data_IF_049782708019
#
_entry.id   IF_049782708019
#
_cell.length_a   1.000
_cell.length_b   1.000
_cell.length_c   1.000
_cell.angle_alpha   90.00
_cell.angle_beta   90.00
_cell.angle_gamma   90.00
#
_symmetry.space_group_name_H-M   'P 1'
#
loop_
_entity.id
_entity.type
_entity.pdbx_description
1 polymer ?
#
# COMPACT_ATOMS: atom_id res chain seq x y z
N UNK A 1 -53.60 -32.68 29.21
CA UNK A 1 -52.96 -31.54 28.84
C UNK A 1 -51.80 -31.29 30.25
N UNK A 2 -50.57 -31.72 30.06
CA UNK A 2 -49.12 -31.29 31.08
C UNK A 2 -47.93 -31.61 29.61
N UNK A 3 -47.12 -30.59 29.64
CA UNK A 3 -46.06 -29.58 29.64
C UNK A 3 -44.89 -30.62 30.14
N UNK A 4 -43.72 -30.51 29.06
CA UNK A 4 -42.58 -30.02 29.01
C UNK A 4 -41.38 -30.69 29.65
N UNK A 5 -40.86 -30.88 28.52
CA UNK A 5 -39.14 -31.18 28.87
C UNK A 5 -38.63 -32.67 29.44
N UNK A 6 -37.92 -33.37 28.68
CA UNK A 6 -35.72 -33.45 29.05
C UNK A 6 -35.07 -33.55 27.85
N UNK A 7 -34.18 -32.12 27.82
CA UNK A 7 -32.92 -32.49 26.68
C UNK A 7 -32.12 -33.53 27.01
N UNK A 8 -32.14 -33.87 25.34
CA UNK A 8 -30.98 -35.09 24.91
C UNK A 8 -29.56 -34.15 24.77
N UNK A 9 -28.77 -34.30 26.00
CA UNK A 9 -27.50 -33.63 25.52
C UNK A 9 -26.61 -34.73 24.76
N UNK A 10 -25.63 -34.09 24.25
CA UNK A 10 -24.58 -34.87 23.46
C UNK A 10 -23.81 -34.00 22.32
N UNK A 11 -23.11 -32.98 22.50
CA UNK A 11 -21.95 -32.14 21.70
C UNK A 11 -20.24 -33.15 21.37
N UNK A 12 -20.72 -33.58 20.54
CA UNK A 12 -18.94 -34.91 20.04
C UNK A 12 -18.91 -33.21 19.02
N UNK A 13 -17.88 -32.91 19.61
CA UNK A 13 -16.47 -32.33 19.31
C UNK A 13 -14.72 -33.24 18.59
N UNK A 14 -15.37 -33.43 17.37
CA UNK A 14 -14.33 -34.48 16.76
C UNK A 14 -13.26 -33.66 16.54
N UNK A 15 -12.11 -33.93 17.72
CA UNK A 15 -10.66 -33.32 17.24
C UNK A 15 -9.94 -33.12 15.54
N UNK A 16 -9.69 -32.15 14.78
CA UNK A 16 -9.00 -32.17 13.65
C UNK A 16 -9.01 -30.75 13.20
N UNK A 17 -7.79 -30.22 13.40
CA UNK A 17 -7.01 -29.38 12.85
C UNK A 17 -5.90 -28.03 14.07
N UNK A 18 -4.54 -28.66 13.93
CA UNK A 18 -3.80 -27.81 14.01
C UNK A 18 -2.75 -27.63 13.20
N UNK A 19 -3.57 -26.48 12.57
CA UNK A 19 -2.95 -25.34 11.51
C UNK A 19 -3.37 -24.46 11.33
N UNK A 20 -2.22 -23.37 12.51
CA UNK A 20 -2.65 -21.91 11.98
C UNK A 20 -1.13 -21.19 12.67
N UNK A 21 0.14 -21.71 12.16
CA UNK A 21 1.37 -21.02 12.58
C UNK A 21 1.16 -19.87 11.10
N UNK A 22 0.11 -18.81 11.49
CA UNK A 22 0.75 -17.89 10.48
C UNK A 22 0.66 -16.66 11.96
N UNK A 23 2.33 -16.85 11.55
CA UNK A 23 2.94 -15.33 12.37
C UNK A 23 2.49 -14.49 11.06
N UNK A 24 1.03 -13.82 10.90
CA UNK A 24 0.34 -12.39 10.48
C UNK A 24 1.74 -11.88 10.81
N UNK A 25 3.49 -11.67 9.57
CA UNK A 25 3.94 -10.26 9.33
C UNK A 25 3.05 -9.17 10.47
N UNK A 26 4.06 -8.75 11.16
CA UNK A 26 3.41 -7.81 11.74
C UNK A 26 4.25 -7.34 10.93
N UNK A 27 3.02 -6.00 10.11
CA UNK A 27 3.08 -4.94 8.90
C UNK A 27 3.39 -3.24 10.09
N UNK A 28 4.62 -3.26 10.40
CA UNK A 28 5.07 -2.58 11.70
C UNK A 28 4.57 -1.08 10.87
N UNK A 29 3.63 -0.86 11.25
CA UNK A 29 3.58 0.84 10.83
C UNK A 29 4.67 1.43 11.96
N UNK A 30 5.57 1.82 11.07
CA UNK A 30 6.77 2.48 12.10
C UNK A 30 6.33 3.95 12.35
N UNK A 31 6.33 3.95 13.97
CA UNK A 31 5.54 5.54 14.00
C UNK A 31 6.35 6.36 13.97
N UNK A 32 5.94 7.34 12.74
CA UNK A 32 6.84 8.66 12.77
C UNK A 32 7.17 8.82 11.17
N UNK A 33 7.43 7.74 10.28
CA UNK A 33 7.67 7.45 8.68
C UNK A 33 6.29 8.14 7.89
N UNK A 34 6.82 8.97 7.25
CA UNK A 34 5.72 9.72 6.63
C UNK A 34 5.52 9.03 5.24
N UNK A 35 4.14 8.00 4.99
CA UNK A 35 3.87 7.62 4.06
C UNK A 35 2.38 8.37 3.04
N UNK A 36 2.41 8.15 2.04
CA UNK A 36 1.07 8.01 0.78
C UNK A 36 0.40 7.00 0.86
N UNK A 37 -0.88 7.28 1.23
CA UNK A 37 -1.79 6.11 1.38
C UNK A 37 -3.57 6.37 1.07
N UNK A 38 -4.05 5.21 0.45
CA UNK A 38 -5.52 5.68 0.38
C UNK A 38 -6.46 6.80 1.23
N UNK A 39 -6.99 7.18 0.84
CA UNK A 39 -7.75 8.64 1.27
C UNK A 39 -7.07 9.70 1.86
N UNK A 40 -6.10 9.74 1.22
CA UNK A 40 -5.27 11.03 1.22
C UNK A 40 -5.24 11.91 0.50
N UNK A 41 -5.19 13.65 0.97
CA UNK A 41 -5.12 14.40 -0.66
C UNK A 41 -3.71 15.44 -0.19
N UNK A 42 -3.67 15.79 -1.50
CA UNK A 42 -2.38 17.36 -1.47
C UNK A 42 -1.53 16.44 -1.96
N UNK A 43 -0.34 17.70 -2.07
CA UNK A 43 1.11 17.86 -2.85
C UNK A 43 1.59 16.36 -2.51
N UNK A 44 1.78 15.66 -1.37
CA UNK A 44 2.57 14.40 -1.59
C UNK A 44 1.74 13.74 -2.64
N UNK A 45 0.65 13.65 -2.70
CA UNK A 45 -0.31 12.51 -3.76
C UNK A 45 -0.05 13.05 -4.79
N UNK A 46 -0.15 14.74 -5.43
CA UNK A 46 -0.08 14.85 -6.66
C UNK A 46 1.66 14.35 -7.45
N UNK A 47 2.60 14.62 -6.22
CA UNK A 47 3.54 13.61 -6.82
C UNK A 47 3.89 12.36 -6.85
N UNK A 48 3.01 11.45 -6.24
CA UNK A 48 2.95 10.38 -6.46
C UNK A 48 2.14 10.39 -7.90
N UNK A 49 1.21 10.58 -8.19
CA UNK A 49 0.33 10.50 -9.44
C UNK A 49 1.42 11.06 -10.82
N UNK A 50 2.40 11.87 -10.46
CA UNK A 50 2.81 12.38 -11.43
C UNK A 50 4.22 11.49 -11.76
N UNK A 51 4.66 10.60 -10.73
CA UNK A 51 5.64 9.68 -10.81
C UNK A 51 4.62 8.97 -11.57
N UNK A 52 3.80 7.85 -11.58
CA UNK A 52 2.94 7.47 -12.20
C UNK A 52 2.78 7.71 -13.61
N UNK A 53 2.23 8.78 -13.55
CA UNK A 53 2.31 9.39 -15.42
C UNK A 53 3.59 9.16 -15.94
N UNK A 54 4.79 9.38 -15.65
CA UNK A 54 6.09 9.40 -15.96
C UNK A 54 6.53 8.26 -15.72
N UNK A 55 6.23 7.18 -15.06
CA UNK A 55 6.33 5.79 -15.58
C UNK A 55 4.95 5.12 -16.84
N UNK A 56 4.33 5.72 -16.87
CA UNK A 56 3.26 5.52 -18.18
C UNK A 56 2.04 5.37 -17.85
N UNK A 57 1.29 5.61 -17.13
CA UNK A 57 -0.02 5.35 -16.02
C UNK A 57 -0.63 6.48 -16.62
N UNK A 58 -1.98 6.20 -17.46
CA UNK A 58 -2.94 7.43 -17.73
C UNK A 58 -3.76 7.35 -16.55
N UNK A 59 -3.13 8.32 -15.54
CA UNK A 59 -4.14 8.64 -14.16
C UNK A 59 -4.24 9.94 -14.44
N UNK A 60 -5.35 10.82 -13.69
CA UNK A 60 -5.44 11.84 -13.29
C UNK A 60 -4.27 12.60 -11.99
N UNK A 61 -3.39 13.56 -12.43
CA UNK A 61 -3.22 14.38 -11.26
C UNK A 61 -3.84 14.97 -10.32
N UNK A 62 -4.29 15.03 -10.16
CA UNK A 62 -5.76 15.46 -8.60
C UNK A 62 -4.87 15.94 -7.28
N UNK A 63 -4.33 15.50 -7.16
CA UNK A 63 -4.13 16.04 -5.91
C UNK A 63 -5.15 14.62 -4.56
N UNK A 64 -5.67 13.46 -5.35
CA UNK A 64 -6.59 12.51 -4.36
C UNK A 64 -5.86 11.24 -4.76
N UNK A 65 -6.02 10.66 -3.66
CA UNK A 65 -5.40 9.11 -3.05
C UNK A 65 -6.82 8.49 -3.04
N UNK A 66 -7.15 8.06 -4.68
CA UNK A 66 -8.25 7.40 -5.41
C UNK A 66 -8.20 5.95 -5.55
N UNK A 67 -9.17 5.40 -6.44
CA UNK A 67 -8.86 3.83 -6.86
C UNK A 67 -8.05 4.02 -7.81
N UNK A 68 -7.77 4.40 -8.69
CA UNK A 68 -6.97 5.24 -10.20
C UNK A 68 -5.78 5.11 -9.55
N UNK A 69 -5.31 5.85 -8.54
CA UNK A 69 -3.88 5.68 -8.06
C UNK A 69 -3.35 4.78 -7.85
N UNK A 70 -4.83 4.10 -6.74
CA UNK A 70 -4.43 2.74 -5.77
C UNK A 70 -3.72 1.64 -7.33
N UNK A 71 -4.50 1.48 -7.99
CA UNK A 71 -4.63 0.57 -9.16
C UNK A 71 -3.31 0.81 -9.88
N UNK A 72 -3.17 1.90 -10.23
CA UNK A 72 -1.70 2.24 -10.76
C UNK A 72 -0.11 1.98 -9.94
N UNK A 73 -0.63 2.52 -8.34
CA UNK A 73 0.81 2.13 -7.93
C UNK A 73 0.60 0.83 -7.58
N UNK A 74 -0.13 0.02 -7.30
CA UNK A 74 -0.30 -1.61 -6.98
C UNK A 74 0.69 -2.44 -8.15
N UNK A 75 0.11 -1.62 -9.29
CA UNK A 75 1.32 -2.50 -10.97
C UNK A 75 2.05 -1.99 -11.10
N UNK A 76 2.79 -0.46 -10.63
CA UNK A 76 3.74 -0.48 -10.37
C UNK A 76 4.94 -1.03 -9.40
N UNK A 77 4.62 -1.13 -8.24
CA UNK A 77 4.50 -1.44 -7.46
C UNK A 77 5.46 -3.36 -7.51
N UNK A 78 4.68 -4.03 -8.09
CA UNK A 78 4.45 -5.40 -8.81
C UNK A 78 5.30 -5.84 -9.97
N UNK A 79 5.62 -4.48 -10.81
CA UNK A 79 6.93 -4.21 -11.62
C UNK A 79 7.86 -4.09 -11.52
N UNK A 80 8.37 -3.39 -10.14
CA UNK A 80 9.25 -3.32 -9.69
C UNK A 80 9.82 -4.47 -8.48
N UNK A 81 8.93 -5.16 -8.50
CA UNK A 81 9.51 -6.34 -7.74
C UNK A 81 9.05 -5.98 -6.39
N UNK A 82 8.52 -4.93 -5.52
CA UNK A 82 8.18 -4.51 -4.70
C UNK A 82 6.44 -5.01 -3.68
N UNK A 83 6.49 -5.20 -2.56
CA UNK A 83 5.16 -5.36 -2.02
C UNK A 83 3.71 -4.68 -2.55
N UNK A 84 2.89 -4.87 -3.38
CA UNK A 84 1.93 -4.23 -3.64
C UNK A 84 0.51 -4.20 -2.88
N UNK A 85 0.89 -3.11 -1.76
CA UNK A 85 0.22 -2.83 -1.07
C UNK A 85 -0.87 -1.77 -1.26
N UNK A 86 -0.18 -0.81 -2.50
CA UNK A 86 -0.93 0.03 -2.55
C UNK A 86 -0.63 1.81 -1.86
N UNK A 87 0.48 1.44 -0.72
CA UNK A 87 1.42 2.25 0.16
C UNK A 87 2.76 2.78 -0.30
N UNK A 88 2.94 4.49 -0.38
CA UNK A 88 4.08 4.88 -0.33
C UNK A 88 4.71 4.71 0.69
N UNK A 89 5.11 4.15 1.19
CA UNK A 89 6.10 3.96 1.88
C UNK A 89 7.84 4.25 1.53
N UNK A 90 9.43 4.30 2.31
CA UNK A 90 10.44 4.88 1.53
C UNK A 90 10.87 3.64 0.70
N UNK A 91 10.88 2.38 1.20
CA UNK A 91 11.11 1.94 -0.59
C UNK A 91 10.08 1.68 -1.63
N UNK A 92 9.32 2.33 -1.95
CA UNK A 92 8.28 2.73 -3.11
C UNK A 92 8.57 3.91 -3.51
N UNK A 93 9.10 4.75 -2.42
CA UNK A 93 9.57 6.08 -2.46
C UNK A 93 10.46 5.92 -3.55
N UNK A 94 12.07 5.14 -2.56
CA UNK A 94 13.22 5.13 -3.66
C UNK A 94 12.65 4.71 -5.14
N UNK A 95 11.82 3.83 -5.29
CA UNK A 95 10.94 3.41 -6.96
C UNK A 95 10.74 4.07 -7.60
N UNK A 96 10.20 5.27 -6.92
CA UNK A 96 9.50 6.58 -7.39
C UNK A 96 10.60 7.82 -8.06
N UNK A 97 11.36 7.74 -6.79
CA UNK A 97 12.59 8.87 -6.99
C UNK A 97 13.50 8.67 -8.26
N UNK A 98 13.89 7.00 -8.59
CA UNK A 98 14.08 6.60 -9.76
C UNK A 98 13.50 6.89 -10.81
N UNK A 99 12.25 6.83 -10.63
CA UNK A 99 11.22 7.02 -11.96
C UNK A 99 11.53 8.69 -12.45
N UNK A 100 11.95 9.67 -11.98
CA UNK A 100 12.13 10.72 -11.68
C UNK A 100 13.45 11.09 -12.46
N UNK A 101 14.66 10.15 -12.25
CA UNK A 101 15.39 10.70 -13.00
C UNK A 101 15.67 10.92 -14.28
N UNK A 102 15.99 11.47 -14.97
CA UNK A 102 16.41 12.18 -16.40
C UNK A 102 17.17 10.88 -16.79
N UNK A 103 17.36 10.54 -18.03
CA UNK A 103 18.65 9.34 -18.72
C UNK A 103 19.93 10.31 -18.64
N UNK A 104 20.25 11.69 -18.00
CA UNK A 104 21.28 12.02 -17.62
C UNK A 104 22.03 11.80 -15.79
N UNK A 105 21.14 11.13 -15.25
CA UNK A 105 21.35 10.62 -13.88
C UNK A 105 21.28 11.84 -13.25
N UNK A 106 20.88 13.22 -13.60
CA UNK A 106 20.38 14.78 -12.84
C UNK A 106 19.32 14.32 -12.55
N UNK A 107 18.89 14.27 -10.82
CA UNK A 107 17.79 15.14 -10.77
C UNK A 107 17.21 16.09 -11.34
N UNK A 108 15.74 16.42 -11.80
CA UNK A 108 15.74 17.83 -12.36
C UNK A 108 15.40 18.64 -10.40
N UNK A 109 16.69 19.30 -10.28
CA UNK A 109 16.98 19.76 -9.12
C UNK A 109 16.23 20.81 -8.84
N UNK A 110 14.66 21.26 -9.26
CA UNK A 110 14.19 22.25 -9.10
C UNK A 110 12.85 21.62 -9.12
N UNK A 111 12.51 19.94 -8.51
CA UNK A 111 11.12 19.83 -8.52
C UNK A 111 10.99 19.30 -6.76
N UNK A 112 9.53 20.14 -6.23
CA UNK A 112 9.06 19.70 -5.19
C UNK A 112 8.83 18.24 -4.81
N UNK A 113 8.46 17.66 -5.77
CA UNK A 113 8.16 15.95 -5.91
C UNK A 113 9.01 15.45 -4.88
N UNK A 114 10.24 14.98 -5.29
CA UNK A 114 11.48 14.20 -4.48
C UNK A 114 11.39 14.57 -3.02
N UNK A 115 11.41 15.78 -2.46
CA UNK A 115 11.80 16.12 -1.04
C UNK A 115 10.29 15.95 -0.22
N UNK A 116 9.11 15.75 -0.79
CA UNK A 116 7.90 15.22 0.08
C UNK A 116 7.47 13.46 0.21
N UNK A 117 7.87 13.19 -0.59
CA UNK A 117 8.03 11.49 -0.82
C UNK A 117 8.78 10.95 0.18
N UNK A 118 8.42 9.80 0.98
CA UNK A 118 9.03 9.19 1.79
C UNK A 118 10.46 8.26 1.00
N UNK A 119 11.37 8.39 1.13
CA UNK A 119 12.62 7.57 1.14
C UNK A 119 14.03 6.86 2.23
N UNK A 120 14.47 6.27 1.54
CA UNK A 120 15.46 5.67 2.60
C UNK A 120 16.67 6.57 2.98
N UNK A 121 16.88 7.45 2.10
CA UNK A 121 17.75 8.74 2.16
C UNK A 121 17.70 9.97 2.41
#
# INVERSE_FOLDING_TARGET
MIKTALRRGAVAFGAAAIAVTSLAGVAQADVGVPYVKPDQRGDAVVCVQKALQLAGYGIVRDGVYGQATYAALTDFQRRRGLSADGIVGPKTGDAIHYGYLLPSGILAYEEYCPTIIPTTH
#
